data_IF_247866913982
#
_entry.id   IF_247866913982
#
_cell.length_a   1.000
_cell.length_b   1.000
_cell.length_c   1.000
_cell.angle_alpha   90.00
_cell.angle_beta   90.00
_cell.angle_gamma   90.00
#
_symmetry.space_group_name_H-M   'P 1'
#
loop_
_entity.id
_entity.type
_entity.pdbx_description
1 polymer ?
#
# COMPACT_ATOMS: atom_id res chain seq x y z
N UNK A 1 3.89 15.33 23.82
CA UNK A 1 3.49 16.48 22.44
C UNK A 1 2.34 16.36 21.80
N UNK A 2 1.60 17.42 20.80
CA UNK A 2 0.56 17.08 20.30
C UNK A 2 0.43 16.85 18.64
N UNK A 3 0.12 15.57 18.23
CA UNK A 3 0.44 15.62 16.71
C UNK A 3 -0.91 15.72 15.89
N UNK A 4 -0.83 15.81 14.64
CA UNK A 4 -2.15 15.91 13.65
C UNK A 4 -1.65 14.78 12.79
N UNK A 5 -2.48 13.95 12.43
CA UNK A 5 -2.51 12.89 11.66
C UNK A 5 -3.45 12.86 10.84
N UNK A 6 -2.93 13.01 9.15
CA UNK A 6 -4.04 12.59 8.00
C UNK A 6 -3.84 11.58 7.43
N UNK A 7 -4.54 10.40 7.79
CA UNK A 7 -4.52 9.05 6.44
C UNK A 7 -6.04 9.76 5.34
N UNK A 8 -6.01 9.21 4.14
CA UNK A 8 -7.04 9.42 4.01
C UNK A 8 -7.53 7.85 3.05
N UNK A 9 -7.16 6.68 3.47
CA UNK A 9 -7.12 5.51 2.59
C UNK A 9 -6.51 4.42 3.64
N UNK A 10 -7.27 3.25 3.42
CA UNK A 10 -7.44 1.88 4.25
C UNK A 10 -5.56 1.51 4.63
N UNK A 11 -5.18 1.82 3.69
CA UNK A 11 -3.71 1.56 4.06
C UNK A 11 -2.53 2.60 5.16
N UNK A 12 -2.79 3.93 4.55
CA UNK A 12 -2.63 5.14 5.76
C UNK A 12 -3.50 4.45 7.03
N UNK A 13 -3.99 4.30 7.15
CA UNK A 13 -5.34 3.82 8.64
C UNK A 13 -3.94 3.07 8.89
N UNK A 14 -4.15 1.83 8.72
CA UNK A 14 -2.65 0.56 8.86
C UNK A 14 -1.30 1.14 9.38
N UNK A 15 -0.59 1.87 8.64
CA UNK A 15 0.18 2.43 8.51
C UNK A 15 0.40 3.50 9.55
N UNK A 16 -0.65 4.58 9.99
CA UNK A 16 -1.11 5.15 10.90
C UNK A 16 -1.23 5.17 12.02
N UNK A 17 -2.25 3.81 12.56
CA UNK A 17 -1.90 3.50 13.67
C UNK A 17 -0.64 2.41 14.47
N UNK A 18 0.14 2.19 13.43
CA UNK A 18 1.67 1.18 13.57
C UNK A 18 2.13 2.49 13.90
N UNK A 19 2.70 3.78 13.27
CA UNK A 19 3.22 4.86 13.53
C UNK A 19 2.83 5.37 14.68
N UNK A 20 1.18 5.81 15.39
CA UNK A 20 0.62 6.30 16.26
C UNK A 20 1.41 5.49 18.05
N UNK A 21 1.40 4.11 17.69
CA UNK A 21 1.76 3.10 18.27
C UNK A 21 3.98 3.32 18.34
N UNK A 22 4.22 3.56 17.89
CA UNK A 22 5.64 4.03 18.12
C UNK A 22 5.68 5.39 18.53
N UNK A 23 4.93 6.66 18.24
CA UNK A 23 4.77 7.71 19.01
C UNK A 23 4.67 7.86 20.02
N UNK A 24 3.26 6.63 21.04
CA UNK A 24 2.94 6.68 22.14
C UNK A 24 4.36 6.06 22.74
N UNK A 25 5.19 4.88 22.28
CA UNK A 25 6.29 4.60 22.74
C UNK A 25 7.46 6.07 23.35
N UNK A 26 8.13 6.54 22.25
CA UNK A 26 8.58 7.55 22.16
C UNK A 26 8.26 9.00 22.74
N UNK A 27 7.19 8.79 22.94
CA UNK A 27 6.80 10.08 23.61
C UNK A 27 4.82 9.78 24.44
N UNK A 28 5.52 8.93 26.02
CA UNK A 28 3.99 8.65 26.83
C UNK A 28 2.90 9.85 26.85
N UNK A 29 3.51 11.04 26.72
CA UNK A 29 3.08 12.20 26.74
C UNK A 29 1.82 12.66 25.47
N UNK A 30 1.78 11.47 24.14
CA UNK A 30 1.53 11.84 22.97
C UNK A 30 -0.42 12.37 22.92
N UNK A 31 -0.26 13.54 22.84
CA UNK A 31 -1.25 13.67 22.14
C UNK A 31 -1.83 13.69 20.64
N UNK A 32 -2.79 12.99 20.50
CA UNK A 32 -3.50 12.51 19.20
C UNK A 32 -4.77 12.92 18.62
N UNK A 33 -4.84 13.67 17.47
CA UNK A 33 -5.97 13.94 17.11
C UNK A 33 -6.05 14.06 15.58
N UNK A 34 -6.73 13.63 14.71
CA UNK A 34 -6.31 12.69 13.60
C UNK A 34 -7.59 12.59 12.78
N UNK A 35 -7.54 12.15 11.24
CA UNK A 35 -7.94 12.14 10.47
C UNK A 35 -7.97 10.51 9.78
N UNK A 36 -8.63 9.35 9.76
CA UNK A 36 -7.77 8.27 9.48
C UNK A 36 -9.25 6.93 9.16
N UNK A 37 -9.04 6.37 10.26
CA UNK A 37 -10.02 4.74 10.39
C UNK A 37 -10.16 4.18 11.41
N UNK A 38 -10.57 3.27 11.56
CA UNK A 38 -11.01 2.33 12.97
C UNK A 38 -9.53 2.19 13.40
N UNK A 39 -7.88 2.15 12.44
CA UNK A 39 -7.66 1.20 13.06
C UNK A 39 -6.60 2.09 13.92
N UNK A 40 -6.18 3.60 13.60
CA UNK A 40 -6.01 4.78 14.13
C UNK A 40 -6.86 5.07 15.20
N UNK A 41 -8.00 4.90 15.58
CA UNK A 41 -8.95 5.00 16.37
C UNK A 41 -9.08 4.26 17.69
N UNK A 42 -8.90 3.09 16.79
CA UNK A 42 -8.09 2.37 18.54
C UNK A 42 -7.10 2.22 18.78
N UNK A 43 -6.10 3.13 18.34
CA UNK A 43 -5.05 3.85 19.08
C UNK A 43 -5.01 4.84 19.84
N UNK A 44 -5.57 6.44 19.32
CA UNK A 44 -6.16 7.51 19.31
C UNK A 44 -6.59 7.69 20.13
N UNK A 45 -7.98 6.77 20.64
CA UNK A 45 -9.12 6.95 20.96
C UNK A 45 -10.30 7.85 19.72
N UNK A 46 -11.22 7.37 19.67
CA UNK A 46 -12.65 7.21 19.05
C UNK A 46 -12.79 8.68 18.53
N UNK A 47 -12.76 9.60 19.78
CA UNK A 47 -12.99 11.22 20.62
C UNK A 47 -12.53 12.04 19.60
N UNK A 48 -10.72 11.62 19.03
CA UNK A 48 -9.85 12.20 18.61
C UNK A 48 -9.92 11.74 16.93
N UNK A 49 -10.52 10.74 16.80
CA UNK A 49 -11.05 11.06 15.02
C UNK A 49 -11.53 12.14 15.02
N UNK A 50 -11.65 12.76 13.99
CA UNK A 50 -12.36 13.72 13.46
C UNK A 50 -12.74 13.70 12.19
N UNK A 51 -12.41 12.61 11.24
CA UNK A 51 -13.23 12.72 10.11
C UNK A 51 -12.82 11.00 9.46
N UNK A 52 -13.43 9.94 9.64
CA UNK A 52 -13.39 8.70 8.92
C UNK A 52 -12.87 8.93 7.41
N UNK A 53 -11.54 8.20 7.30
CA UNK A 53 -11.70 7.95 5.57
C UNK A 53 -12.92 7.49 4.43
N UNK A 54 -13.48 7.13 4.99
CA UNK A 54 -14.52 6.65 4.22
C UNK A 54 -15.58 7.57 3.32
N UNK A 55 -15.48 8.62 4.38
CA UNK A 55 -16.56 9.71 4.30
C UNK A 55 -15.60 10.95 3.44
N UNK A 56 -14.06 10.51 3.23
CA UNK A 56 -13.02 11.56 2.14
C UNK A 56 -13.20 11.22 1.11
N UNK A 57 -13.29 9.89 0.70
CA UNK A 57 -12.87 8.56 -0.34
C UNK A 57 -13.59 9.20 -1.55
N UNK A 58 -12.58 10.06 -2.58
CA UNK A 58 -13.46 10.16 -3.62
C UNK A 58 -12.39 10.00 -4.47
N UNK A 59 -13.16 8.65 -5.65
CA UNK A 59 -11.57 7.82 -6.29
C UNK A 59 -11.86 7.90 -7.66
N UNK A 60 -11.59 8.67 -8.93
CA UNK A 60 -11.97 9.01 -9.98
C UNK A 60 -11.91 10.56 -10.34
N UNK A 61 -11.78 10.76 -11.86
CA UNK A 61 -11.49 11.99 -11.96
C UNK A 61 -13.01 13.08 -12.24
N UNK A 62 -14.24 11.93 -12.81
CA UNK A 62 -15.75 12.47 -12.04
C UNK A 62 -16.12 12.33 -11.35
N UNK A 63 -16.09 11.80 -10.09
CA UNK A 63 -16.17 11.92 -8.53
C UNK A 63 -15.39 13.24 -8.17
N UNK A 64 -14.15 12.90 -8.05
CA UNK A 64 -13.62 14.63 -7.59
C UNK A 64 -14.08 15.94 -8.19
N UNK A 65 -14.67 15.35 -9.64
CA UNK A 65 -15.50 16.82 -10.53
C UNK A 65 -16.47 17.13 -9.75
N UNK A 66 -17.57 16.00 -9.39
CA UNK A 66 -18.78 16.40 -9.12
C UNK A 66 -18.61 16.38 -7.48
N UNK A 67 -17.87 16.40 -7.11
CA UNK A 67 -17.94 16.19 -5.06
C UNK A 67 -16.40 17.71 -5.01
N UNK A 68 -16.43 18.34 -5.87
CA UNK A 68 -15.21 19.23 -5.65
C UNK A 68 -15.72 20.14 -4.43
N UNK A 69 -16.72 20.79 -4.17
CA UNK A 69 -17.72 21.78 -3.11
C UNK A 69 -17.00 21.02 -1.48
N UNK A 70 -17.58 20.03 -1.91
CA UNK A 70 -17.36 18.49 -0.47
C UNK A 70 -16.37 18.60 -0.31
N UNK A 71 -15.33 18.55 -1.18
CA UNK A 71 -13.69 18.73 -0.85
C UNK A 71 -13.09 19.72 -0.13
N UNK A 72 -13.46 20.86 -0.82
CA UNK A 72 -12.92 21.92 -0.24
C UNK A 72 -13.84 22.51 0.75
N UNK A 73 -15.09 22.16 1.40
CA UNK A 73 -15.51 22.12 2.38
C UNK A 73 -14.61 21.43 3.62
N UNK A 74 -14.44 20.42 3.46
CA UNK A 74 -13.58 19.29 4.18
C UNK A 74 -12.20 19.83 4.62
N UNK A 75 -11.51 20.47 3.49
CA UNK A 75 -10.19 20.89 3.52
C UNK A 75 -10.49 22.17 4.69
N UNK A 76 -11.52 23.21 4.52
CA UNK A 76 -11.66 24.39 5.51
C UNK A 76 -11.77 23.69 6.81
N UNK A 77 -12.75 22.32 7.05
CA UNK A 77 -12.74 22.06 8.12
C UNK A 77 -11.69 21.37 8.68
N UNK A 78 -10.73 20.76 8.12
CA UNK A 78 -9.05 20.02 8.77
C UNK A 78 -8.75 21.42 8.96
N UNK A 79 -8.49 22.61 7.97
CA UNK A 79 -7.17 23.69 8.47
C UNK A 79 -7.88 24.21 9.98
N UNK A 80 -10.11 24.45 10.14
CA UNK A 80 -9.73 24.60 11.52
C UNK A 80 -9.61 24.05 12.29
N UNK A 81 -9.52 22.66 12.24
CA UNK A 81 -9.78 21.87 13.21
C UNK A 81 -7.94 21.74 13.77
N UNK A 82 -7.12 21.91 12.78
CA UNK A 82 -5.64 22.24 13.07
C UNK A 82 -5.33 23.67 14.00
N UNK A 83 -5.76 24.72 13.43
CA UNK A 83 -5.63 25.88 13.78
C UNK A 83 -5.63 25.39 16.06
N UNK A 84 -7.32 24.77 15.84
CA UNK A 84 -7.84 25.36 16.99
C UNK A 84 -7.23 23.98 18.20
N UNK A 85 -6.72 22.67 17.28
CA UNK A 85 -5.85 22.01 18.25
C UNK A 85 -4.13 22.27 18.28
N UNK A 86 -3.86 23.48 17.74
CA UNK A 86 -2.62 24.14 18.06
C UNK A 86 -1.30 22.89 18.00
N UNK A 87 -1.03 21.76 17.09
CA UNK A 87 -0.58 20.81 17.06
C UNK A 87 1.02 21.32 17.00
N UNK A 88 2.06 20.19 17.57
CA UNK A 88 3.29 20.72 17.38
C UNK A 88 3.73 19.88 15.96
N UNK A 89 3.20 19.69 15.36
CA UNK A 89 3.37 18.74 13.96
C UNK A 89 2.34 18.32 13.29
N UNK A 90 1.98 18.56 11.62
CA UNK A 90 1.10 17.93 11.41
C UNK A 90 2.02 16.49 10.54
N UNK A 91 1.47 15.54 10.25
CA UNK A 91 1.33 14.11 10.07
C UNK A 91 0.91 13.75 9.10
N UNK A 92 1.49 13.64 7.51
CA UNK A 92 0.88 13.40 6.78
C UNK A 92 0.97 12.14 6.01
N UNK A 93 -0.11 11.45 5.75
CA UNK A 93 0.00 10.23 5.20
C UNK A 93 -0.42 9.67 3.75
N UNK A 94 0.51 9.67 2.72
CA UNK A 94 0.31 9.51 1.10
C UNK A 94 -0.73 10.68 1.05
N UNK A 95 -1.94 10.04 0.34
CA UNK A 95 -2.89 10.44 -0.06
C UNK A 95 -2.89 12.29 -0.56
N UNK A 96 -1.75 12.34 -1.63
CA UNK A 96 -1.06 13.37 -2.08
C UNK A 96 -2.46 14.44 -3.03
N UNK A 97 -3.34 14.40 -2.98
CA UNK A 97 -4.53 15.19 -3.36
C UNK A 97 -5.00 16.13 -2.46
N UNK A 98 -5.54 15.81 -1.21
CA UNK A 98 -5.59 16.48 -0.02
C UNK A 98 -4.15 17.04 0.77
N UNK A 99 -3.72 15.68 1.05
CA UNK A 99 -2.42 16.28 2.09
C UNK A 99 -1.67 17.16 1.42
N UNK A 100 -1.08 17.52 0.37
CA UNK A 100 0.15 18.76 -0.71
C UNK A 100 -0.97 20.25 0.16
N UNK A 101 -2.20 20.31 -0.07
CA UNK A 101 -2.73 21.70 0.24
C UNK A 101 -2.53 21.76 1.49
N UNK A 102 -2.94 20.52 2.35
CA UNK A 102 -2.80 20.61 3.74
C UNK A 102 -1.41 21.37 4.50
N UNK A 103 -0.12 20.06 3.83
CA UNK A 103 1.35 20.61 4.23
C UNK A 103 1.01 22.84 3.23
N UNK A 104 0.89 22.64 2.53
CA UNK A 104 1.19 24.40 2.02
C UNK A 104 0.24 25.27 3.32
N UNK A 105 -1.02 24.75 4.28
CA UNK A 105 -1.80 25.56 5.11
C UNK A 105 -0.70 25.64 6.28
N UNK A 106 -0.36 24.34 6.50
CA UNK A 106 0.56 24.15 7.88
C UNK A 106 1.59 25.12 7.69
N UNK A 107 2.16 24.57 6.87
CA UNK A 107 3.25 25.62 6.86
C UNK A 107 3.35 26.85 7.09
N UNK A 108 2.57 27.08 6.00
CA UNK A 108 1.70 29.04 6.02
C UNK A 108 1.44 29.20 7.49
N UNK A 109 1.16 28.90 8.32
CA UNK A 109 0.92 28.47 10.17
C UNK A 109 1.91 28.87 10.40
N UNK A 110 3.41 28.01 10.24
CA UNK A 110 4.31 27.88 11.05
C UNK A 110 4.51 26.51 12.08
N UNK A 111 3.42 25.98 11.33
CA UNK A 111 3.23 24.13 11.97
C UNK A 111 4.31 23.12 11.15
N UNK A 112 5.48 22.82 12.04
CA UNK A 112 5.83 21.91 10.85
C UNK A 112 5.32 20.75 10.89
N UNK A 113 5.49 20.47 8.90
CA UNK A 113 5.35 19.56 8.48
C UNK A 113 5.92 17.77 8.05
N UNK A 114 5.34 17.31 8.66
CA UNK A 114 6.74 15.76 8.77
C UNK A 114 5.31 14.96 7.11
N UNK A 115 5.98 14.70 6.06
CA UNK A 115 4.95 13.42 5.41
C UNK A 115 5.38 12.48 5.08
N UNK A 116 4.86 11.41 5.80
CA UNK A 116 5.30 10.04 6.18
C UNK A 116 4.37 9.18 5.10
N UNK A 117 5.36 8.44 4.46
CA UNK A 117 4.89 7.84 3.10
C UNK A 117 4.83 8.83 1.94
N UNK A 118 5.84 8.94 1.49
CA UNK A 118 6.24 9.99 0.64
C UNK A 118 5.24 9.50 -0.45
N UNK A 119 4.48 10.96 -1.54
CA UNK A 119 3.63 10.13 -2.63
C UNK A 119 4.09 9.67 -3.88
N UNK A 120 3.75 9.01 -4.51
CA UNK A 120 4.87 7.66 -5.90
C UNK A 120 4.76 9.37 -6.85
N UNK A 121 5.41 9.99 -6.89
CA UNK A 121 5.54 11.21 -7.79
C UNK A 121 6.56 10.75 -8.56
N UNK A 122 7.70 10.13 -8.92
CA UNK A 122 8.12 9.31 -9.45
C UNK A 122 7.68 8.71 -10.75
N UNK A 123 6.54 7.91 -10.04
CA UNK A 123 5.50 6.95 -11.22
C UNK A 123 4.81 8.20 -12.01
N UNK A 124 3.81 8.86 -11.30
CA UNK A 124 2.73 10.27 -12.00
C UNK A 124 3.03 11.60 -11.12
N UNK A 125 2.55 12.86 -11.98
CA UNK A 125 2.29 14.02 -11.49
C UNK A 125 3.37 14.32 -10.69
N UNK A 126 4.66 14.46 -11.54
CA UNK A 126 6.12 14.69 -10.54
C UNK A 126 6.37 16.35 -10.22
N UNK A 127 5.27 17.04 -10.82
CA UNK A 127 5.29 18.71 -10.70
C UNK A 127 5.03 18.80 -9.00
N UNK A 128 4.55 17.88 -8.47
CA UNK A 128 4.03 17.98 -6.97
C UNK A 128 5.54 17.97 -6.55
N UNK A 129 6.56 17.49 -6.66
CA UNK A 129 7.27 17.68 -5.85
C UNK A 129 8.26 19.00 -5.96
N UNK A 130 7.60 19.72 -6.61
CA UNK A 130 8.12 21.48 -6.01
C UNK A 130 7.43 21.94 -4.87
N UNK A 131 5.99 21.44 -4.34
CA UNK A 131 5.36 21.35 -3.59
C UNK A 131 5.74 20.77 -1.72
N UNK A 132 6.38 19.56 -2.17
CA UNK A 132 7.01 18.78 -1.42
C UNK A 132 8.33 19.61 -0.63
N UNK A 133 9.49 19.86 -1.76
CA UNK A 133 10.29 20.83 -1.09
C UNK A 133 10.15 22.25 -0.85
N UNK A 134 9.20 23.03 -1.05
CA UNK A 134 8.61 23.96 -0.38
C UNK A 134 7.73 23.98 1.17
N UNK A 135 7.08 22.89 1.03
CA UNK A 135 6.09 23.05 2.31
C UNK A 135 6.42 21.71 3.72
N UNK A 136 7.05 20.91 3.09
CA UNK A 136 7.12 19.92 4.12
C UNK A 136 8.80 20.24 4.46
N UNK A 137 8.83 19.70 5.56
CA UNK A 137 9.98 20.00 6.39
C UNK A 137 10.90 18.69 6.81
N UNK A 138 9.92 17.43 6.93
CA UNK A 138 10.60 16.42 6.26
C UNK A 138 10.45 15.29 5.58
N UNK A 139 10.54 14.61 5.19
CA UNK A 139 9.81 13.82 3.86
C UNK A 139 10.56 12.62 4.34
N UNK A 140 9.67 11.39 4.96
CA UNK A 140 9.97 10.08 4.78
C UNK A 140 9.58 9.05 3.85
N UNK A 141 10.37 8.52 3.29
CA UNK A 141 10.35 7.77 2.19
C UNK A 141 9.90 6.23 2.62
N UNK A 142 9.56 5.16 2.50
CA UNK A 142 9.52 3.86 2.34
C UNK A 142 10.12 2.75 1.11
N UNK A 143 10.26 3.20 0.39
CA UNK A 143 11.40 2.47 -1.10
C UNK A 143 12.69 3.02 -0.98
N UNK A 144 13.81 1.85 -1.13
CA UNK A 144 15.04 2.07 -1.18
C UNK A 144 15.20 2.49 -2.26
N UNK A 145 14.61 2.94 -3.77
CA UNK A 145 14.91 3.38 -4.70
C UNK A 145 14.64 5.07 -4.55
N UNK A 146 13.82 5.08 -3.83
CA UNK A 146 12.89 6.85 -3.79
C UNK A 146 14.49 7.48 -3.14
N UNK A 147 15.27 6.73 -2.45
CA UNK A 147 16.97 7.22 -1.66
C UNK A 147 17.60 7.92 -2.73
N UNK A 148 17.49 7.53 -4.21
CA UNK A 148 18.29 8.21 -5.34
C UNK A 148 17.65 9.19 -5.71
N UNK A 149 16.00 8.87 -5.99
CA UNK A 149 15.08 9.84 -6.77
C UNK A 149 15.05 11.18 -6.30
N UNK A 150 14.63 11.36 -4.63
CA UNK A 150 13.94 12.83 -4.40
C UNK A 150 15.54 13.50 -3.97
N UNK A 151 17.06 12.84 -4.23
CA UNK A 151 18.36 14.35 -3.79
C UNK A 151 18.47 14.47 -5.42
N UNK A 152 17.86 14.03 -6.66
CA UNK A 152 18.12 14.68 -7.96
C UNK A 152 16.96 15.67 -7.91
N UNK A 153 16.34 15.87 -7.20
CA UNK A 153 14.98 17.29 -6.87
C UNK A 153 15.40 17.79 -5.85
N UNK A 154 16.56 17.29 -4.87
CA UNK A 154 17.10 18.67 -4.32
C UNK A 154 15.83 18.38 -2.71
N UNK A 155 15.45 17.47 -2.70
CA UNK A 155 14.57 16.98 -1.26
C UNK A 155 15.88 15.67 -0.58
N UNK A 156 16.29 15.82 0.70
CA UNK A 156 16.67 15.12 1.30
C UNK A 156 15.72 13.96 1.86
N UNK A 157 15.77 13.01 1.57
CA UNK A 157 14.48 12.11 2.46
C UNK A 157 15.22 10.85 3.54
N UNK A 158 14.05 10.65 4.32
CA UNK A 158 14.81 10.13 5.56
C UNK A 158 13.97 8.48 5.40
N UNK A 159 15.18 7.63 5.27
CA UNK A 159 14.38 5.90 5.33
C UNK A 159 14.90 4.98 6.36
N UNK A 160 13.85 4.96 7.04
CA UNK A 160 14.00 4.15 7.88
C UNK A 160 13.65 2.41 8.56
N UNK A 161 13.23 2.02 6.73
CA UNK A 161 12.90 0.71 6.35
C UNK A 161 11.53 1.07 6.05
N UNK A 162 10.52 -0.06 5.60
CA UNK A 162 9.57 0.06 5.32
C UNK A 162 8.47 -0.95 6.30
N UNK A 163 7.47 -0.26 6.28
CA UNK A 163 6.53 -0.02 7.37
C UNK A 163 5.29 -0.94 7.39
N UNK A 164 5.40 -1.66 5.81
CA UNK A 164 4.87 -3.05 5.64
C UNK A 164 5.46 -4.38 6.38
N UNK A 165 6.41 -4.20 6.72
CA UNK A 165 6.90 -5.32 7.56
C UNK A 165 6.04 -5.28 8.75
N UNK A 166 6.11 -4.34 9.16
CA UNK A 166 5.44 -4.16 10.71
C UNK A 166 3.66 -5.01 10.86
N UNK A 167 2.86 -4.80 8.98
CA UNK A 167 2.07 -5.34 8.99
C UNK A 167 2.17 -6.99 8.92
N UNK A 168 3.12 -6.88 8.04
CA UNK A 168 3.17 -8.61 7.62
C UNK A 168 3.54 -9.35 8.71
N UNK A 169 4.60 -8.98 9.74
CA UNK A 169 4.85 -9.56 10.78
C UNK A 169 3.73 -9.57 11.90
N UNK A 170 2.83 -8.81 11.84
CA UNK A 170 1.75 -9.19 12.88
C UNK A 170 0.68 -9.86 12.59
N UNK A 171 0.12 -9.83 11.24
CA UNK A 171 -0.57 -10.44 10.56
C UNK A 171 -0.31 -11.92 10.51
N UNK A 172 1.11 -12.36 10.13
CA UNK A 172 1.13 -13.45 10.07
C UNK A 172 1.90 -14.41 11.35
N UNK A 173 1.85 -13.69 12.35
CA UNK A 173 2.20 -14.01 13.80
C UNK A 173 0.35 -14.24 14.08
N UNK A 174 -0.72 -13.85 13.87
CA UNK A 174 -1.76 -14.42 13.89
C UNK A 174 -2.85 -14.67 13.40
N UNK A 175 -1.84 -15.41 12.42
CA UNK A 175 -2.95 -16.39 11.21
C UNK A 175 -2.79 -17.87 12.05
N UNK A 176 -3.75 -18.31 12.09
CA UNK A 176 -4.39 -19.93 12.24
C UNK A 176 -3.94 -20.61 11.75
N UNK A 177 -3.16 -22.03 12.16
CA UNK A 177 -2.95 -22.95 11.51
C UNK A 177 -3.65 -23.34 10.19
N UNK A 178 -2.82 -23.97 8.93
CA UNK A 178 -3.03 -24.10 8.23
C UNK A 178 -4.71 -25.13 7.93
N UNK A 179 -4.82 -26.16 8.39
CA UNK A 179 -5.72 -26.89 8.50
C UNK A 179 -6.75 -26.19 9.18
N UNK A 180 -6.69 -25.16 10.09
CA UNK A 180 -7.76 -24.58 10.72
C UNK A 180 -8.36 -23.61 9.30
N UNK A 181 -7.54 -23.08 8.84
CA UNK A 181 -8.08 -21.97 7.70
C UNK A 181 -8.53 -22.75 6.65
N UNK A 182 -7.89 -23.83 6.06
CA UNK A 182 -9.23 -24.68 5.10
C UNK A 182 -10.29 -25.06 5.12
N UNK A 183 -10.07 -25.62 6.80
CA UNK A 183 -11.44 -25.92 7.54
C UNK A 183 -12.42 -24.89 6.98
N UNK A 184 -11.93 -23.73 7.71
CA UNK A 184 -13.27 -22.76 7.90
C UNK A 184 -13.70 -21.77 6.58
N UNK A 185 -12.54 -22.18 5.43
CA UNK A 185 -12.74 -21.56 4.43
C UNK A 185 -13.36 -22.76 3.20
N UNK A 186 -13.51 -23.65 3.82
CA UNK A 186 -14.23 -24.64 2.69
C UNK A 186 -12.95 -25.27 1.90
N UNK A 187 -11.58 -25.37 2.16
CA UNK A 187 -10.74 -25.50 1.26
C UNK A 187 -10.28 -26.88 1.23
N UNK A 188 -9.97 -27.33 0.11
CA UNK A 188 -9.07 -29.26 0.29
C UNK A 188 -7.61 -29.03 0.10
N UNK A 189 -7.12 -30.37 0.28
CA UNK A 189 -5.93 -30.25 0.32
C UNK A 189 -5.30 -29.96 -1.60
N UNK A 190 -5.69 -29.84 -1.84
CA UNK A 190 -4.93 -30.15 -3.17
C UNK A 190 -3.90 -28.36 -2.79
N UNK A 191 -2.50 -28.19 -3.27
CA UNK A 191 -2.02 -27.06 -3.28
C UNK A 191 -2.69 -25.75 -4.07
N UNK A 192 -2.33 -24.14 -3.21
CA UNK A 192 -3.34 -23.49 -3.72
C UNK A 192 -2.56 -22.35 -4.46
N UNK A 193 -3.02 -21.77 -5.43
CA UNK A 193 -2.51 -20.47 -5.87
C UNK A 193 -3.54 -19.44 -5.52
N UNK A 194 -3.05 -17.81 -4.86
CA UNK A 194 -3.96 -17.43 -4.32
C UNK A 194 -3.81 -16.15 -5.88
N UNK A 195 -5.38 -16.02 -5.59
CA UNK A 195 -5.44 -14.70 -6.91
C UNK A 195 -5.72 -13.36 -6.27
N UNK A 196 -4.93 -12.60 -6.65
CA UNK A 196 -4.86 -10.88 -5.79
C UNK A 196 -5.31 -10.07 -6.91
N UNK A 197 -6.88 -10.47 -6.81
CA UNK A 197 -7.12 -9.31 -8.18
C UNK A 197 -7.53 -7.93 -7.92
N UNK A 198 -6.95 -7.17 -6.81
CA UNK A 198 -7.18 -5.66 -6.73
C UNK A 198 -7.92 -4.85 -5.76
N UNK A 199 -8.08 -4.08 -5.11
CA UNK A 199 -8.43 -3.89 -4.04
C UNK A 199 -9.50 -2.60 -4.79
N UNK A 200 -9.68 -2.49 -6.08
CA UNK A 200 -10.66 -1.72 -6.89
C UNK A 200 -11.76 -2.71 -8.04
N UNK A 201 -13.02 -2.07 -7.56
CA UNK A 201 -13.69 -2.57 -8.47
C UNK A 201 -13.15 -2.69 -10.29
N UNK A 202 -12.67 -1.42 -10.40
CA UNK A 202 -11.94 -1.38 -12.14
C UNK A 202 -10.40 -2.31 -12.19
N UNK A 203 -10.01 -2.72 -11.09
CA UNK A 203 -9.13 -3.83 -11.26
C UNK A 203 -9.31 -5.40 -11.16
N UNK A 204 -10.51 -5.45 -10.27
CA UNK A 204 -11.61 -6.58 -10.30
C UNK A 204 -11.92 -6.93 -11.83
N UNK A 205 -12.57 -6.38 -12.56
CA UNK A 205 -12.95 -6.30 -14.09
C UNK A 205 -12.08 -6.07 -14.72
N UNK A 206 -10.82 -5.76 -14.74
CA UNK A 206 -9.41 -6.09 -15.85
C UNK A 206 -9.14 -7.70 -15.61
N UNK A 207 -8.43 -8.02 -14.73
CA UNK A 207 -8.03 -9.09 -14.32
C UNK A 207 -8.30 -10.43 -13.88
N UNK A 208 -9.73 -10.23 -13.09
CA UNK A 208 -9.98 -11.66 -12.38
C UNK A 208 -10.77 -12.34 -13.04
N UNK A 209 -11.60 -12.01 -14.51
CA UNK A 209 -11.82 -12.76 -15.20
C UNK A 209 -10.67 -13.96 -15.93
N UNK A 210 -9.61 -13.47 -15.84
CA UNK A 210 -8.42 -13.79 -16.58
C UNK A 210 -7.70 -14.70 -15.65
N UNK A 211 -7.57 -14.32 -14.63
CA UNK A 211 -6.91 -14.87 -13.20
C UNK A 211 -7.64 -16.93 -12.89
N UNK A 212 -9.27 -16.58 -13.25
CA UNK A 212 -9.90 -17.72 -12.85
C UNK A 212 -9.77 -18.40 -14.16
N UNK A 213 -9.59 -18.39 -15.00
CA UNK A 213 -9.31 -19.16 -16.73
C UNK A 213 -8.19 -19.94 -16.35
N UNK A 214 -7.12 -19.54 -15.65
CA UNK A 214 -5.81 -20.50 -15.09
C UNK A 214 -6.52 -21.69 -14.28
N UNK A 215 -7.25 -21.05 -13.31
CA UNK A 215 -8.19 -22.47 -12.83
C UNK A 215 -8.89 -23.98 -13.81
N UNK A 216 -9.48 -23.17 -14.89
CA UNK A 216 -9.85 -24.18 -15.54
C UNK A 216 -8.33 -25.32 -16.23
N UNK A 217 -7.55 -24.63 -16.40
CA UNK A 217 -6.01 -25.18 -16.90
C UNK A 217 -5.61 -26.36 -16.21
N UNK A 218 -5.64 -25.70 -14.61
CA UNK A 218 -4.88 -26.17 -13.31
C UNK A 218 -5.66 -27.04 -12.59
N UNK A 219 -6.42 -28.00 -12.81
CA UNK A 219 -7.56 -28.31 -11.91
C UNK A 219 -7.05 -29.54 -10.61
N UNK A 220 -5.18 -29.36 -10.84
CA UNK A 220 -4.03 -30.30 -9.87
C UNK A 220 -3.54 -29.67 -8.52
N UNK A 221 -4.22 -27.75 -8.72
CA UNK A 221 -4.36 -26.57 -7.65
C UNK A 221 -5.89 -26.55 -7.38
N UNK A 222 -5.96 -25.84 -6.43
CA UNK A 222 -6.92 -24.84 -6.35
C UNK A 222 -6.81 -23.37 -6.22
N UNK A 223 -7.65 -22.59 -7.17
CA UNK A 223 -7.13 -21.34 -7.31
C UNK A 223 -8.46 -20.87 -5.93
N UNK A 224 -7.96 -19.69 -5.23
CA UNK A 224 -8.42 -19.16 -3.83
C UNK A 224 -8.30 -17.49 -4.23
N UNK A 225 -9.65 -16.92 -4.64
CA UNK A 225 -9.61 -15.55 -4.86
C UNK A 225 -9.45 -14.51 -3.23
N UNK A 226 -8.45 -13.85 -3.10
CA UNK A 226 -8.39 -12.85 -1.83
C UNK A 226 -9.27 -11.98 -2.05
N UNK A 227 -10.99 -11.55 -1.65
CA UNK A 227 -11.43 -10.66 -1.62
C UNK A 227 -11.72 -9.80 -0.27
N UNK A 228 -11.61 -8.20 -0.24
CA UNK A 228 -11.60 -7.29 0.45
C UNK A 228 -13.36 -6.92 0.71
N UNK A 229 -13.38 -6.63 2.31
CA UNK A 229 -14.37 -6.35 2.86
C UNK A 229 -15.35 -5.21 2.42
N UNK A 230 -14.50 -4.48 1.78
CA UNK A 230 -15.24 -3.08 1.09
C UNK A 230 -16.07 -3.10 -0.54
N UNK A 231 -15.82 -3.93 -0.86
CA UNK A 231 -16.24 -4.65 -2.39
C UNK A 231 -17.16 -5.95 -2.11
N UNK A 232 -18.38 -5.38 -2.30
CA UNK A 232 -19.45 -6.49 -2.14
C UNK A 232 -18.88 -8.01 -3.20
N UNK A 233 -18.96 -8.67 -2.47
CA UNK A 233 -18.64 -10.56 -2.83
C UNK A 233 -19.21 -10.86 -4.45
N UNK A 234 -20.81 -10.57 -4.93
CA UNK A 234 -21.21 -10.27 -5.89
C UNK A 234 -20.17 -9.86 -7.27
N UNK A 235 -19.31 -8.80 -6.96
CA UNK A 235 -18.67 -7.87 -7.57
C UNK A 235 -17.32 -8.67 -8.37
N UNK A 236 -17.10 -9.74 -7.47
CA UNK A 236 -16.18 -10.77 -7.88
C UNK A 236 -17.02 -11.61 -8.44
N UNK A 237 -17.81 -12.34 -8.44
CA UNK A 237 -19.03 -13.61 -8.61
C UNK A 237 -19.44 -13.39 -9.87
N UNK A 238 -19.52 -12.00 -10.81
CA UNK A 238 -19.70 -11.86 -12.26
C UNK A 238 -18.25 -12.24 -12.81
N UNK A 239 -17.57 -12.44 -12.10
CA UNK A 239 -16.33 -12.46 -13.26
C UNK A 239 -15.53 -14.46 -12.70
N UNK A 240 -16.03 -14.81 -11.43
CA UNK A 240 -15.78 -16.10 -11.27
C UNK A 240 -16.97 -17.45 -11.23
N UNK A 241 -17.96 -16.68 -11.83
CA UNK A 241 -19.41 -17.35 -12.32
C UNK A 241 -18.71 -18.59 -12.75
N UNK A 242 -19.17 -19.93 -12.85
CA UNK A 242 -19.22 -21.13 -13.13
C UNK A 242 -17.54 -21.97 -13.25
N UNK A 243 -16.78 -20.75 -12.39
CA UNK A 243 -15.29 -21.03 -12.76
C UNK A 243 -14.60 -22.13 -11.19
N UNK A 244 -13.93 -22.85 -10.91
CA UNK A 244 -13.30 -23.75 -10.38
C UNK A 244 -12.37 -22.98 -9.53
N UNK A 245 -12.75 -21.78 -8.68
CA UNK A 245 -12.32 -20.85 -7.68
C UNK A 245 -13.43 -20.83 -6.64
N UNK A 246 -12.43 -20.66 -5.74
CA UNK A 246 -12.92 -20.27 -4.03
C UNK A 246 -12.46 -18.97 -3.73
N UNK A 247 -13.06 -18.60 -2.75
CA UNK A 247 -13.30 -17.11 -2.46
C UNK A 247 -13.02 -17.15 -0.79
N UNK A 248 -12.07 -16.17 -0.58
CA UNK A 248 -11.64 -15.87 0.85
C UNK A 248 -11.88 -14.15 1.05
N UNK A 249 -12.44 -13.77 2.00
CA UNK A 249 -12.80 -12.19 2.25
C UNK A 249 -11.83 -11.99 3.32
N UNK A 250 -11.07 -10.61 3.17
CA UNK A 250 -10.21 -9.91 4.51
C UNK A 250 -9.03 -10.86 4.95
N UNK A 251 -8.65 -12.01 4.08
CA UNK A 251 -8.23 -12.82 4.74
C UNK A 251 -6.57 -13.31 3.97
N UNK A 252 -6.03 -12.10 3.35
CA UNK A 252 -5.39 -12.35 2.03
C UNK A 252 -3.84 -12.66 2.67
N UNK A 253 -3.26 -12.45 4.13
CA UNK A 253 -2.02 -12.45 4.50
C UNK A 253 -1.88 -14.19 4.87
N UNK A 254 -3.16 -14.44 5.50
CA UNK A 254 -3.50 -15.92 6.27
C UNK A 254 -3.73 -17.15 4.42
N UNK A 255 -4.28 -16.33 3.61
CA UNK A 255 -4.24 -17.14 2.62
C UNK A 255 -2.63 -17.39 1.67
N UNK A 256 -1.86 -16.29 1.87
CA UNK A 256 -0.43 -16.07 1.17
C UNK A 256 0.26 -17.12 2.19
N UNK A 257 -0.02 -17.39 3.19
CA UNK A 257 1.25 -18.13 4.00
C UNK A 257 0.98 -19.42 3.57
N UNK A 258 0.35 -20.11 3.26
CA UNK A 258 -0.33 -21.55 3.18
C UNK A 258 -0.65 -21.32 1.38
N UNK A 259 -0.14 -20.25 0.21
CA UNK A 259 -0.06 -20.67 -1.25
C UNK A 259 1.41 -21.61 -1.57
N UNK A 260 0.96 -21.82 -2.49
CA UNK A 260 1.99 -22.55 -3.49
C UNK A 260 2.76 -21.07 -4.36
N UNK A 261 2.12 -20.73 -4.63
CA UNK A 261 1.87 -19.42 -5.61
C UNK A 261 1.09 -18.41 -5.72
N UNK A 262 1.25 -17.21 -6.52
CA UNK A 262 -0.02 -16.38 -6.69
C UNK A 262 0.06 -15.17 -7.91
N UNK A 263 -1.39 -15.19 -8.28
CA UNK A 263 -1.36 -14.17 -9.51
C UNK A 263 -1.94 -13.20 -9.07
N UNK A 264 -0.85 -11.93 -9.14
CA UNK A 264 -1.21 -10.60 -8.36
C UNK A 264 -1.32 -9.43 -9.38
N UNK A 265 -2.37 -9.00 -9.27
CA UNK A 265 -2.28 -6.97 -9.88
C UNK A 265 -1.60 -6.33 -9.34
N UNK A 266 -0.86 -5.79 -10.25
CA UNK A 266 0.16 -4.71 -9.75
C UNK A 266 -0.42 -3.75 -8.42
N UNK A 267 0.75 -3.51 -7.60
CA UNK A 267 0.48 -2.46 -6.72
C UNK A 267 0.90 -2.87 -5.43
N UNK A 268 0.71 -3.03 -4.46
CA UNK A 268 1.04 -2.83 -3.10
C UNK A 268 1.30 -4.35 -2.84
N UNK A 269 0.24 -5.29 -3.26
CA UNK A 269 0.32 -6.27 -3.11
C UNK A 269 1.56 -7.32 -3.45
N UNK A 270 2.22 -7.10 -4.60
CA UNK A 270 3.33 -7.72 -5.08
C UNK A 270 4.19 -7.52 -4.16
N UNK A 271 4.31 -6.38 -3.00
CA UNK A 271 5.31 -6.47 -2.06
C UNK A 271 4.88 -7.15 -1.25
N UNK A 272 4.11 -7.16 -0.83
CA UNK A 272 3.68 -7.67 0.63
C UNK A 272 3.46 -9.44 -0.14
N UNK A 273 3.34 -9.72 -1.45
CA UNK A 273 3.08 -11.22 -2.18
C UNK A 273 5.19 -11.87 -1.53
N UNK A 274 5.75 -11.19 -2.19
CA UNK A 274 7.07 -11.30 -1.89
C UNK A 274 7.50 -11.37 -0.73
N UNK A 275 7.44 -10.60 -0.08
CA UNK A 275 7.98 -9.92 1.25
C UNK A 275 7.76 -11.39 2.09
N UNK A 276 6.21 -12.24 1.84
CA UNK A 276 5.85 -13.35 2.80
C UNK A 276 6.91 -14.48 2.13
N UNK A 277 6.96 -14.31 0.85
CA UNK A 277 7.72 -15.61 0.30
C UNK A 277 7.35 -15.78 -0.47
N UNK A 278 5.89 -15.49 -1.56
CA UNK A 278 5.31 -16.22 -2.25
C UNK A 278 5.42 -15.98 -3.40
N UNK A 279 6.13 -17.18 -3.94
CA UNK A 279 6.03 -16.93 -5.91
C UNK A 279 4.89 -16.05 -6.40
N UNK A 280 4.67 -15.27 -7.55
CA UNK A 280 4.06 -14.45 -7.89
C UNK A 280 4.25 -14.44 -9.09
N UNK A 281 2.95 -13.87 -10.06
CA UNK A 281 2.76 -13.69 -11.70
C UNK A 281 2.62 -12.65 -11.84
N UNK A 282 2.64 -11.34 -11.99
CA UNK A 282 1.99 -9.89 -11.87
C UNK A 282 1.15 -9.84 -13.33
N UNK A 283 0.18 -9.65 -12.95
CA UNK A 283 -0.83 -9.03 -14.10
C UNK A 283 -1.26 -7.43 -13.56
N UNK A 284 -1.51 -7.15 -14.82
CA UNK A 284 -2.03 -5.68 -14.92
C UNK A 284 -2.95 -5.58 -16.18
N UNK A 285 -3.89 -5.58 -16.49
CA UNK A 285 -5.31 -5.31 -17.97
C UNK A 285 -5.07 -4.11 -18.03
N UNK A 286 -4.47 -3.31 -19.02
CA UNK A 286 -4.46 -2.10 -19.44
C UNK A 286 -5.86 -1.62 -20.74
N UNK A 287 -5.86 -1.06 -20.74
CA UNK A 287 -7.07 -0.46 -21.92
C UNK A 287 -6.04 -0.23 -23.42
N UNK A 288 -6.65 -1.07 -24.19
CA UNK A 288 -5.72 -1.35 -25.31
C UNK A 288 -5.46 0.16 -26.10
N UNK A 289 -6.04 1.18 -26.06
CA UNK A 289 -4.84 2.32 -26.48
C UNK A 289 -3.81 2.64 -25.39
N UNK A 290 -3.86 2.49 -23.95
CA UNK A 290 -2.90 2.69 -23.39
C UNK A 290 -1.52 1.65 -23.87
N UNK A 291 -2.08 0.34 -24.39
CA UNK A 291 -0.87 -0.72 -24.66
C UNK A 291 0.30 -0.24 -25.96
N UNK A 292 -0.88 0.62 -26.58
CA UNK A 292 0.02 1.28 -28.09
C UNK A 292 0.73 2.38 -27.68
N UNK A 293 0.30 2.90 -26.82
CA UNK A 293 0.77 4.34 -26.29
C UNK A 293 2.24 3.89 -25.07
N UNK A 294 2.13 2.35 -24.63
CA UNK A 294 2.83 2.17 -23.48
C UNK A 294 4.40 2.73 -23.09
N UNK A 295 5.24 3.24 -24.83
CA UNK A 295 6.67 3.30 -24.29
C UNK A 295 6.45 4.45 -24.05
N UNK A 296 5.74 5.69 -24.69
CA UNK A 296 5.46 7.06 -24.41
C UNK A 296 4.67 7.31 -23.25
N UNK A 297 3.69 6.74 -22.45
CA UNK A 297 3.28 6.72 -21.02
C UNK A 297 3.83 6.26 -20.11
N UNK A 298 4.52 5.52 -19.72
CA UNK A 298 5.25 4.67 -18.62
C UNK A 298 6.77 5.50 -18.93
N UNK A 299 7.30 6.22 -17.71
CA UNK A 299 8.51 6.69 -17.76
C UNK A 299 9.26 5.49 -16.26
N UNK A 300 8.64 4.62 -16.40
CA UNK A 300 9.35 3.48 -15.48
C UNK A 300 9.15 2.44 -15.99
N UNK A 301 10.71 1.76 -15.83
CA UNK A 301 10.54 0.29 -16.59
C UNK A 301 9.97 -0.57 -15.71
N UNK A 302 9.49 -0.88 -14.87
CA UNK A 302 8.55 -1.77 -14.48
C UNK A 302 7.18 -1.28 -14.28
N UNK A 303 6.07 -2.33 -13.23
CA UNK A 303 4.69 -1.47 -12.80
C UNK A 303 4.84 -2.18 -11.50
N UNK A 304 5.96 -3.51 -10.84
CA UNK A 304 5.63 -4.15 -9.82
C UNK A 304 6.83 -3.34 -9.08
N UNK A 305 6.43 -3.36 -7.41
CA UNK A 305 7.33 -3.05 -6.55
C UNK A 305 8.73 -4.07 -6.26
N UNK A 306 8.33 -5.07 -6.65
CA UNK A 306 9.43 -5.58 -6.42
C UNK A 306 10.51 -5.71 -7.61
N UNK A 307 10.30 -5.09 -8.98
CA UNK A 307 10.84 -5.19 -10.10
C UNK A 307 11.67 -3.99 -9.45
N UNK A 308 11.12 -2.97 -9.10
CA UNK A 308 11.31 -1.22 -9.08
C UNK A 308 12.29 -1.41 -7.76
N UNK A 309 12.06 -2.23 -7.00
CA UNK A 309 13.51 -2.34 -5.70
C UNK A 309 14.79 -2.91 -6.41
N UNK A 310 14.44 -3.60 -7.28
CA UNK A 310 15.40 -4.84 -6.96
C UNK A 310 15.93 -4.32 -8.48
N UNK A 311 15.75 -3.44 -9.45
CA UNK A 311 16.21 -2.87 -10.44
C UNK A 311 16.32 -4.11 -11.62
N UNK A 312 15.30 -5.15 -11.93
CA UNK A 312 16.14 -5.81 -12.13
C UNK A 312 14.24 -6.60 -12.62
N UNK A 313 14.07 -7.68 -13.56
CA UNK A 313 12.51 -8.55 -14.00
C UNK A 313 13.14 -9.61 -12.78
N UNK A 314 13.03 -9.63 -11.80
CA UNK A 314 12.56 -10.79 -10.17
C UNK A 314 11.33 -11.51 -10.62
N UNK A 315 10.46 -10.60 -11.35
CA UNK A 315 9.40 -11.67 -11.15
C UNK A 315 8.58 -11.01 -12.60
N UNK A 316 7.59 -11.58 -13.36
CA UNK A 316 7.34 -11.63 -14.38
C UNK A 316 6.12 -10.73 -14.39
N UNK A 317 6.02 -9.79 -15.06
CA UNK A 317 4.85 -8.96 -15.66
C UNK A 317 4.43 -8.71 -16.82
N UNK A 318 2.83 -9.21 -17.17
CA UNK A 318 1.80 -9.10 -18.08
C UNK A 318 1.39 -7.60 -17.83
N UNK A 319 1.46 -6.94 -18.50
CA UNK A 319 1.39 -5.67 -18.69
C UNK A 319 0.63 -5.34 -20.20
N UNK A 320 -0.36 -5.89 -20.40
CA UNK A 320 -1.09 -5.42 -21.74
C UNK A 320 -2.98 -6.04 -21.51
N UNK A 321 -3.48 -5.57 -22.80
CA UNK A 321 -4.55 -5.78 -22.93
C UNK A 321 -5.97 -6.90 -22.56
N UNK A 322 -5.05 -7.81 -23.39
CA UNK A 322 -5.41 -8.88 -23.20
C UNK A 322 -4.30 -9.92 -23.04
N UNK A 323 -4.03 -10.65 -21.79
CA UNK A 323 -3.01 -11.63 -21.09
C UNK A 323 -3.28 -12.51 -22.05
N UNK A 324 -1.92 -13.62 -22.74
CA UNK A 324 -2.20 -14.90 -23.17
C UNK A 324 -2.28 -16.04 -21.53
N UNK A 325 -3.38 -16.54 -21.35
CA UNK A 325 -3.89 -17.94 -20.29
C UNK A 325 -2.28 -18.90 -20.69
N UNK A 326 -1.91 -19.20 -22.20
CA UNK A 326 -1.03 -20.34 -22.29
C UNK A 326 0.30 -19.79 -21.32
N UNK A 327 0.76 -18.18 -21.59
CA UNK A 327 1.80 -17.76 -21.39
C UNK A 327 1.46 -17.51 -20.03
N UNK A 328 0.89 -16.98 -19.27
CA UNK A 328 0.68 -17.40 -18.12
C UNK A 328 0.77 -18.67 -17.23
N UNK A 329 0.13 -19.44 -18.11
CA UNK A 329 0.33 -20.88 -17.30
C UNK A 329 1.14 -21.45 -17.00
N UNK A 330 2.09 -21.28 -17.84
CA UNK A 330 3.61 -21.17 -18.35
C UNK A 330 4.36 -20.76 -17.56
N UNK A 331 4.46 -19.46 -17.54
CA UNK A 331 5.10 -18.37 -16.67
C UNK A 331 4.40 -18.93 -14.60
N UNK A 332 3.46 -19.79 -14.42
CA UNK A 332 2.85 -19.46 -13.14
C UNK A 332 3.60 -21.22 -12.69
N UNK A 333 3.25 -22.11 -14.15
CA UNK A 333 4.37 -23.72 -13.84
C UNK A 333 5.20 -23.20 -13.19
N UNK A 334 6.15 -22.66 -14.29
CA UNK A 334 7.69 -22.61 -13.99
C UNK A 334 8.16 -22.09 -12.27
N UNK A 335 7.43 -21.15 -11.43
CA UNK A 335 7.23 -20.38 -10.10
C UNK A 335 6.87 -21.86 -9.27
N UNK A 336 6.09 -22.71 -9.59
CA UNK A 336 5.32 -23.51 -8.61
C UNK A 336 6.56 -24.55 -7.91
N UNK A 337 6.19 -25.11 -6.95
CA UNK A 337 7.30 -25.96 -6.53
C UNK A 337 7.13 -27.47 -7.53
N UNK A 338 9.17 -27.42 -7.95
CA UNK A 338 9.82 -27.82 -8.41
C UNK A 338 9.99 -27.41 -10.64
N UNK A 339 9.40 -25.82 -10.36
CA UNK A 339 10.08 -24.88 -11.16
C UNK A 339 10.76 -24.55 -11.57
N UNK A 340 11.25 -24.48 -12.91
CA UNK A 340 12.87 -23.89 -13.20
C UNK A 340 12.98 -22.49 -12.47
N UNK A 341 12.12 -21.52 -11.98
CA UNK A 341 12.24 -19.97 -11.88
C UNK A 341 12.07 -20.01 -10.29
N UNK A 342 11.59 -20.83 -9.15
CA UNK A 342 11.35 -20.92 -8.44
C UNK A 342 12.34 -20.49 -7.39
N UNK A 343 13.70 -21.25 -7.28
CA UNK A 343 14.16 -20.87 -6.36
C UNK A 343 15.21 -19.36 -6.80
N UNK A 344 15.26 -18.97 -8.02
CA UNK A 344 15.62 -17.85 -8.18
C UNK A 344 15.06 -16.74 -7.75
N UNK A 345 13.63 -17.11 -8.09
CA UNK A 345 12.66 -15.84 -7.44
C UNK A 345 12.92 -15.82 -5.77
N UNK A 346 12.57 -16.78 -5.34
CA UNK A 346 13.12 -16.80 -3.84
C UNK A 346 14.24 -16.06 -2.99
N UNK A 347 15.27 -16.39 -3.92
CA UNK A 347 16.50 -15.60 -3.80
C UNK A 347 16.59 -14.39 -4.07
N UNK A 348 15.81 -14.17 -5.13
CA UNK A 348 15.49 -12.38 -5.09
C UNK A 348 14.54 -11.66 -4.28
N UNK A 349 13.69 -12.51 -3.44
CA UNK A 349 12.87 -12.05 -2.33
C UNK A 349 13.57 -11.89 -1.31
N UNK A 350 15.17 -12.63 -1.18
CA UNK A 350 15.61 -12.88 0.26
C UNK A 350 16.51 -11.36 0.15
N UNK A 351 16.79 -11.22 -1.19
CA UNK A 351 17.34 -9.74 -1.34
C UNK A 351 16.74 -8.89 -1.28
N UNK A 352 15.49 -8.58 -2.24
CA UNK A 352 14.51 -7.72 -1.80
C UNK A 352 14.07 -7.31 0.35
N UNK A 353 14.16 -8.54 0.93
CA UNK A 353 13.66 -8.23 2.59
C UNK A 353 14.85 -7.63 2.78
N UNK A 354 16.49 -7.79 2.33
CA UNK A 354 17.35 -7.14 2.77
C UNK A 354 17.34 -5.86 2.45
N UNK A 355 17.36 -5.40 1.14
CA UNK A 355 16.84 -3.59 1.20
C UNK A 355 15.72 -2.71 1.51
N UNK A 356 14.73 -3.66 2.05
CA UNK A 356 13.36 -3.14 1.99
C UNK A 356 13.74 -2.87 4.04
N UNK A 357 14.61 -3.81 4.76
CA UNK A 357 14.57 -3.99 5.84
C UNK A 357 13.46 -4.77 6.71
N UNK A 358 13.76 -4.97 8.34
CA UNK A 358 13.06 -5.39 8.55
C UNK A 358 11.61 -5.06 9.27
N UNK A 359 11.26 -6.13 10.57
CA UNK A 359 10.14 -4.88 11.29
C UNK A 359 10.84 -3.83 11.90
N UNK A 360 9.26 -3.26 12.72
CA UNK A 360 9.74 -2.36 13.64
C UNK A 360 10.39 -0.71 13.00
N UNK A 361 9.89 -0.73 11.52
CA UNK A 361 10.58 0.36 10.88
C UNK A 361 9.40 1.81 11.25
N UNK A 362 8.23 1.51 11.61
CA UNK A 362 7.36 2.82 12.27
C UNK A 362 7.54 2.95 13.52
N UNK A 363 7.82 1.94 14.64
CA UNK A 363 8.74 2.91 15.99
C UNK A 363 10.21 3.51 15.52
N UNK A 364 11.00 3.30 14.51
CA UNK A 364 12.11 4.05 14.13
C UNK A 364 11.90 5.59 13.50
N UNK A 365 10.53 5.42 13.01
CA UNK A 365 10.52 6.58 12.46
C UNK A 365 9.88 7.93 13.39
N UNK A 366 8.62 7.00 14.21
CA UNK A 366 8.17 7.57 15.26
C UNK A 366 9.05 7.97 16.64
N UNK A 367 10.69 7.88 16.66
CA UNK A 367 11.54 7.86 17.31
C UNK A 367 12.36 8.92 16.72
N UNK A 368 12.49 8.89 15.54
CA UNK A 368 13.13 9.91 14.66
C UNK A 368 11.98 11.41 14.70
N UNK A 369 10.86 11.06 14.11
CA UNK A 369 9.81 12.19 14.56
C UNK A 369 10.12 12.70 15.49
N UNK A 370 9.98 12.32 17.00
CA UNK A 370 9.67 12.78 18.04
C UNK A 370 11.27 13.83 17.99
N UNK A 371 12.65 13.29 17.88
CA UNK A 371 13.92 13.49 18.45
C UNK A 371 13.88 14.95 17.39
N UNK A 372 13.15 15.01 15.64
CA UNK A 372 13.25 16.37 15.65
C UNK A 372 12.09 17.33 15.83
N UNK A 373 11.14 16.98 16.23
CA UNK A 373 10.49 18.01 16.72
C UNK A 373 11.22 18.81 18.26
N UNK A 374 11.82 17.98 18.84
CA UNK A 374 12.09 17.76 20.38
C UNK A 374 13.43 18.83 19.86
N UNK A 375 14.40 18.60 19.35
CA UNK A 375 15.45 19.24 18.78
C UNK A 375 15.17 21.15 18.04
N UNK A 376 13.96 21.05 17.59
CA UNK A 376 13.79 22.17 16.62
C UNK A 376 12.95 23.06 17.79
N UNK A 377 12.25 22.40 19.09
CA UNK A 377 12.19 23.57 20.10
C UNK A 377 13.28 23.93 20.78
N UNK A 378 14.31 22.93 20.70
CA UNK A 378 15.36 23.72 21.88
C UNK A 378 16.44 24.98 20.77
N UNK A 379 15.95 24.76 19.78
CA UNK A 379 16.83 25.68 18.66
C UNK A 379 16.07 26.98 19.20
N UNK A 380 14.64 26.87 19.42
CA UNK A 380 13.64 28.39 19.41
C UNK A 380 13.78 29.26 20.76
N UNK A 381 14.38 28.29 21.72
CA UNK A 381 14.53 28.79 22.94
C UNK A 381 15.80 29.39 23.01
N UNK A 382 16.68 29.18 22.32
CA UNK A 382 18.15 29.33 22.61
C UNK A 382 18.37 30.50 21.36
#
# INVERSE_FOLDING_TARGET
MKYYIIAGEPSGDLHGSNLMRGLRKADPEAEFRFWGGDMMAEVGGRENLVKHYREMSFFGFVQVAMNIRTILGQMGDCCRDIKAFAPDVVILIDYPGFNVKIAKFAHGEGIPVHYYIAPKVWAWKEHRVKALKKYVDKLYIIFPFEKEYFPTKGIEPHFEGNPIMDAIAQRCAAAPEESVFRAENGLDERPIVALLAGSRVSEIKANLRFMAELAERMPERQFVVAGVGWIAREQYEIFTKDMPVKFVCDKTYELLQISEAAVVTSGTATLETALIGIPELVVYGIPWLYEKGKPYLLKIPFVSLVNLNLKREAVREMVVYKPSVDEAELELRSILIGGSKREKMLADFDELRSIIGGAGASDRFAADIVQTIQNSKFKIQN
#
